data_IF_471690625504
#
_entry.id   IF_471690625504
#
_cell.length_a   1.000
_cell.length_b   1.000
_cell.length_c   1.000
_cell.angle_alpha   90.00
_cell.angle_beta   90.00
_cell.angle_gamma   90.00
#
_symmetry.space_group_name_H-M   'P 1'
#
loop_
_entity.id
_entity.type
_entity.pdbx_description
1 polymer ?
#
# COMPACT_ATOMS: atom_id res chain seq x y z
N UNK A 1 -23.87 -13.45 -10.54
CA UNK A 1 -23.59 -12.03 -10.42
C UNK A 1 -22.27 -12.22 -10.51
N UNK A 2 -20.90 -11.77 -11.66
CA UNK A 2 -20.21 -11.56 -11.89
C UNK A 2 -19.39 -10.36 -11.39
N UNK A 3 -18.59 -9.99 -10.48
CA UNK A 3 -18.27 -9.02 -9.71
C UNK A 3 -16.39 -8.78 -10.71
N UNK A 4 -16.08 -8.25 -11.37
CA UNK A 4 -15.00 -7.96 -12.00
C UNK A 4 -14.10 -7.35 -11.21
N UNK A 5 -12.60 -7.64 -10.70
CA UNK A 5 -11.54 -6.85 -9.73
C UNK A 5 -11.06 -6.36 -11.15
N UNK A 6 -11.07 -4.77 -10.91
CA UNK A 6 -10.65 -4.31 -11.66
C UNK A 6 -9.38 -3.90 -11.27
N UNK A 7 -8.14 -3.78 -11.34
CA UNK A 7 -6.51 -3.56 -11.56
C UNK A 7 -6.24 -2.27 -11.88
N UNK A 8 -6.13 -1.12 -11.95
CA UNK A 8 -5.86 0.21 -12.83
C UNK A 8 -4.06 -0.11 -12.55
N UNK A 9 -3.72 -0.47 -13.98
CA UNK A 9 -1.99 -0.27 -14.31
C UNK A 9 -1.89 0.85 -15.47
N UNK A 10 -1.32 2.04 -14.64
CA UNK A 10 -0.93 3.13 -15.53
C UNK A 10 0.89 2.84 -16.22
N UNK A 11 0.35 2.17 -17.45
CA UNK A 11 1.67 2.08 -18.32
C UNK A 11 2.49 2.95 -18.62
N UNK A 12 3.99 3.36 -18.82
CA UNK A 12 4.31 4.36 -19.36
C UNK A 12 5.53 3.28 -20.03
N UNK A 13 5.55 3.40 -21.39
CA UNK A 13 6.42 2.84 -22.33
C UNK A 13 7.69 3.20 -22.72
N UNK A 14 8.83 2.72 -22.62
CA UNK A 14 10.23 3.16 -22.75
C UNK A 14 10.53 3.37 -24.45
N UNK A 15 11.65 3.96 -24.39
CA UNK A 15 12.35 4.11 -25.84
C UNK A 15 13.38 3.83 -25.31
N UNK A 16 14.28 3.10 -25.92
CA UNK A 16 15.62 1.83 -25.65
C UNK A 16 16.63 2.91 -26.29
N UNK A 17 17.93 3.51 -25.35
CA UNK A 17 19.09 3.52 -25.43
C UNK A 17 19.96 3.67 -24.25
N UNK A 18 21.07 2.81 -24.58
CA UNK A 18 22.01 2.39 -23.47
C UNK A 18 22.86 4.12 -23.37
N UNK A 19 23.47 4.48 -22.30
CA UNK A 19 24.18 5.27 -22.29
C UNK A 19 24.21 6.83 -22.38
N UNK A 20 23.44 7.40 -21.75
CA UNK A 20 23.73 9.40 -21.35
C UNK A 20 22.23 10.01 -20.90
N UNK A 21 22.64 10.35 -19.84
CA UNK A 21 21.71 11.59 -19.84
C UNK A 21 19.91 11.35 -19.13
N UNK A 22 19.99 11.53 -17.80
CA UNK A 22 18.63 11.49 -17.02
C UNK A 22 17.71 12.89 -17.06
N UNK A 23 17.80 13.52 -17.88
CA UNK A 23 17.18 15.00 -17.83
C UNK A 23 15.62 15.14 -19.03
N UNK A 24 15.43 14.01 -19.75
CA UNK A 24 14.06 14.27 -20.73
C UNK A 24 13.24 13.60 -21.03
N UNK A 25 12.73 13.07 -19.93
CA UNK A 25 11.50 12.25 -20.05
C UNK A 25 10.35 12.43 -18.86
N UNK A 26 10.18 13.88 -18.23
CA UNK A 26 9.40 13.80 -17.37
C UNK A 26 8.02 14.69 -17.91
N UNK A 27 7.94 15.14 -19.26
CA UNK A 27 7.23 16.22 -20.00
C UNK A 27 5.68 15.17 -20.69
N UNK A 28 6.00 14.26 -20.52
CA UNK A 28 4.68 13.11 -21.32
C UNK A 28 4.40 12.33 -19.91
N UNK A 29 4.44 13.01 -19.02
CA UNK A 29 3.28 11.75 -17.53
C UNK A 29 1.97 12.74 -17.76
N UNK A 30 2.36 14.12 -17.50
CA UNK A 30 1.57 15.25 -16.67
C UNK A 30 0.00 16.33 -17.41
N UNK A 31 -0.06 15.54 -18.38
CA UNK A 31 -1.54 16.01 -19.23
C UNK A 31 -2.59 14.61 -18.62
N UNK A 32 -2.57 13.82 -17.71
CA UNK A 32 -3.38 12.87 -17.38
C UNK A 32 -5.03 13.75 -17.09
N UNK A 33 -5.70 13.73 -17.47
CA UNK A 33 -7.11 14.44 -17.38
C UNK A 33 -7.98 12.82 -17.21
N UNK A 34 -8.51 12.43 -16.09
CA UNK A 34 -9.13 10.84 -16.05
C UNK A 34 -10.72 11.91 -16.00
N UNK A 35 -11.29 11.97 -16.74
CA UNK A 35 -12.73 12.09 -16.85
C UNK A 35 -13.82 11.21 -15.36
N UNK A 36 -14.88 12.48 -15.05
CA UNK A 36 -15.73 11.75 -14.40
C UNK A 36 -16.52 10.54 -14.83
N UNK A 37 -16.24 9.66 -14.34
CA UNK A 37 -17.64 8.44 -14.84
C UNK A 37 -19.07 8.56 -14.65
N UNK A 38 -18.91 8.33 -16.19
CA UNK A 38 -20.47 8.52 -16.78
C UNK A 38 -21.23 6.88 -17.07
N UNK A 39 -22.09 6.76 -16.46
CA UNK A 39 -22.89 5.28 -16.19
C UNK A 39 -24.04 5.29 -17.44
N UNK A 40 -23.40 4.10 -18.13
CA UNK A 40 -24.08 3.50 -19.18
C UNK A 40 -23.14 2.43 -20.22
N UNK A 41 -23.56 1.37 -19.86
CA UNK A 41 -23.17 -0.21 -20.62
C UNK A 41 -24.21 -0.78 -21.07
N UNK A 42 -24.94 -0.95 -22.07
CA UNK A 42 -25.58 -1.40 -22.23
C UNK A 42 -24.57 -2.47 -23.32
N UNK A 43 -25.11 -4.41 -23.24
CA UNK A 43 -24.06 -5.78 -23.61
C UNK A 43 -23.94 -5.60 -24.90
N UNK A 44 -22.58 -5.63 -25.73
CA UNK A 44 -22.42 -6.74 -27.09
C UNK A 44 -21.13 -6.63 -26.75
N UNK A 45 -20.46 -8.15 -27.06
CA UNK A 45 -19.60 -8.58 -27.74
C UNK A 45 -18.81 -8.48 -28.64
N UNK A 46 -17.90 -7.92 -29.57
CA UNK A 46 -16.97 -9.01 -29.29
C UNK A 46 -15.53 -8.18 -29.36
N UNK A 47 -14.47 -9.59 -29.32
CA UNK A 47 -13.26 -9.11 -29.59
C UNK A 47 -12.82 -8.40 -30.22
N UNK A 48 -12.04 -7.31 -30.41
CA UNK A 48 -10.35 -6.72 -30.94
C UNK A 48 -9.89 -5.81 -29.59
N UNK A 49 -8.66 -5.54 -29.86
CA UNK A 49 -7.77 -4.64 -29.27
C UNK A 49 -8.49 -3.06 -29.92
N UNK A 50 -9.01 -2.39 -28.81
CA UNK A 50 -9.62 -1.23 -29.00
C UNK A 50 -8.66 0.14 -28.91
N UNK A 51 -7.62 0.66 -29.35
CA UNK A 51 -7.28 1.99 -29.03
C UNK A 51 -8.24 2.88 -29.22
N UNK A 52 -9.23 3.60 -27.95
CA UNK A 52 -9.89 4.55 -27.96
C UNK A 52 -9.10 5.99 -28.47
N UNK A 53 -9.13 6.83 -29.39
CA UNK A 53 -9.10 7.91 -29.50
C UNK A 53 -10.34 8.87 -28.69
N UNK A 54 -10.04 9.98 -27.83
CA UNK A 54 -10.98 10.53 -27.14
C UNK A 54 -10.99 11.90 -28.12
N UNK A 55 -11.93 12.53 -29.06
CA UNK A 55 -12.35 13.33 -29.33
C UNK A 55 -12.99 14.31 -28.70
N UNK A 56 -12.76 15.43 -28.14
CA UNK A 56 -12.96 16.65 -27.61
C UNK A 56 -13.86 17.06 -28.49
N UNK A 57 -15.06 17.21 -27.94
CA UNK A 57 -16.47 18.39 -28.33
C UNK A 57 -16.01 19.85 -27.86
N UNK A 58 -15.56 20.66 -28.30
CA UNK A 58 -15.62 22.08 -28.27
C UNK A 58 -14.69 22.68 -29.54
N UNK A 59 -15.16 23.54 -30.38
CA UNK A 59 -14.73 24.29 -31.34
C UNK A 59 -15.86 25.88 -31.27
N UNK A 60 -14.62 26.61 -30.89
CA UNK A 60 -14.71 28.29 -30.36
C UNK A 60 -13.62 29.09 -31.48
N UNK A 61 -13.89 29.66 -32.62
CA UNK A 61 -13.19 29.55 -33.53
C UNK A 61 -12.29 31.59 -33.52
N UNK A 62 -10.95 31.13 -32.67
CA UNK A 62 -10.06 32.38 -32.83
C UNK A 62 -8.60 31.67 -31.83
N UNK A 63 -7.45 31.79 -32.28
CA UNK A 63 -5.98 32.03 -32.07
C UNK A 63 -5.29 31.37 -32.40
N UNK A 64 -4.61 31.75 -33.06
CA UNK A 64 -2.62 31.35 -33.22
C UNK A 64 -2.26 30.12 -32.97
N UNK A 65 -1.86 29.35 -34.01
CA UNK A 65 -1.16 28.32 -33.87
C UNK A 65 0.14 28.29 -32.71
N UNK A 66 -0.16 27.55 -31.77
CA UNK A 66 0.48 27.54 -30.70
C UNK A 66 0.88 25.42 -31.40
N UNK A 67 2.56 24.87 -31.65
CA UNK A 67 2.59 23.52 -31.72
C UNK A 67 2.08 22.80 -30.44
N UNK A 68 1.48 21.78 -31.10
CA UNK A 68 0.99 20.22 -30.42
C UNK A 68 1.11 19.86 -29.41
N UNK A 69 1.56 20.24 -28.24
CA UNK A 69 1.97 19.54 -26.97
C UNK A 69 1.21 17.96 -26.64
N UNK A 70 1.68 17.04 -27.78
CA UNK A 70 1.35 15.27 -27.09
C UNK A 70 1.09 15.61 -25.92
N UNK A 71 -0.77 15.08 -26.01
CA UNK A 71 -0.97 14.86 -24.26
C UNK A 71 -0.66 13.38 -24.24
N UNK A 72 0.24 13.31 -22.72
CA UNK A 72 0.60 11.49 -22.23
C UNK A 72 -0.62 10.74 -22.83
N UNK A 73 -0.13 9.38 -23.52
CA UNK A 73 -1.08 8.54 -23.94
C UNK A 73 -1.15 7.81 -22.86
N UNK A 74 -2.45 8.11 -22.20
CA UNK A 74 -2.78 7.04 -21.24
C UNK A 74 -3.08 5.46 -21.66
N UNK A 75 -2.17 4.56 -21.43
CA UNK A 75 -2.24 3.56 -22.05
C UNK A 75 -3.03 2.27 -20.93
N UNK A 76 -4.63 2.10 -20.99
CA UNK A 76 -5.52 1.07 -19.85
C UNK A 76 -4.95 -0.26 -20.69
N UNK A 77 -4.82 -1.25 -19.70
CA UNK A 77 -4.49 -2.74 -20.48
C UNK A 77 -5.26 -3.43 -19.27
N UNK A 78 -6.55 -4.40 -19.87
CA UNK A 78 -7.25 -5.25 -18.66
C UNK A 78 -5.60 -6.40 -19.00
N UNK A 79 -6.05 -7.26 -17.53
CA UNK A 79 -4.81 -8.75 -18.22
C UNK A 79 -6.51 -9.58 -17.03
N UNK A 80 -7.07 -10.45 -17.33
CA UNK A 80 -7.91 -10.56 -16.53
C UNK A 80 -7.36 -12.70 -16.04
N UNK A 81 -7.21 -12.95 -15.19
CA UNK A 81 -7.08 -14.26 -14.61
C UNK A 81 -8.48 -15.47 -15.39
N UNK A 82 -8.15 -16.84 -15.35
CA UNK A 82 -8.78 -17.46 -15.85
C UNK A 82 -9.58 -17.97 -14.48
N UNK A 83 -8.38 -18.22 -13.35
CA UNK A 83 -9.45 -18.58 -12.15
C UNK A 83 -8.86 -17.48 -11.27
N UNK A 84 -9.87 -17.75 -9.68
CA UNK A 84 -9.61 -16.66 -8.59
C UNK A 84 -8.73 -16.92 -8.01
N UNK A 85 -7.08 -16.61 -7.98
CA UNK A 85 -6.28 -16.51 -7.60
C UNK A 85 -5.74 -15.83 -6.91
N UNK A 86 -7.32 -14.47 -6.11
CA UNK A 86 -6.98 -13.57 -4.93
C UNK A 86 -6.28 -12.56 -5.32
N UNK A 87 -5.66 -11.29 -4.23
CA UNK A 87 -4.83 -10.09 -4.46
C UNK A 87 -3.61 -10.01 -4.55
N UNK A 88 -3.13 -11.03 -4.21
CA UNK A 88 -1.56 -11.10 -4.04
C UNK A 88 -1.36 -11.43 -5.13
N UNK A 89 -1.76 -13.06 -6.08
CA UNK A 89 -1.01 -13.06 -7.32
C UNK A 89 -1.45 -12.56 -8.46
N UNK A 90 -2.87 -11.83 -8.33
CA UNK A 90 -3.29 -10.97 -9.36
C UNK A 90 -2.00 -9.69 -9.57
N UNK A 91 -1.66 -8.62 -8.35
CA UNK A 91 -0.93 -8.27 -7.62
C UNK A 91 0.71 -8.43 -8.57
N UNK A 92 1.18 -9.69 -8.21
CA UNK A 92 2.37 -10.08 -8.70
C UNK A 92 2.05 -9.85 -10.23
N UNK A 93 1.18 -10.70 -10.89
CA UNK A 93 0.84 -10.49 -12.49
C UNK A 93 0.82 -9.36 -12.82
N UNK A 94 0.22 -8.47 -12.35
CA UNK A 94 0.25 -6.99 -13.18
C UNK A 94 1.45 -6.34 -12.81
N UNK A 95 2.20 -6.78 -12.06
CA UNK A 95 3.60 -5.86 -11.87
C UNK A 95 4.83 -6.58 -12.81
N UNK A 96 4.61 -8.02 -13.15
CA UNK A 96 5.19 -8.62 -14.55
C UNK A 96 4.83 -7.66 -15.72
N UNK A 97 3.47 -7.49 -15.89
CA UNK A 97 2.65 -6.82 -17.18
C UNK A 97 3.25 -5.79 -17.15
N UNK A 98 3.16 -5.04 -15.95
CA UNK A 98 4.05 -3.50 -16.03
C UNK A 98 5.41 -2.97 -16.48
N UNK A 99 5.56 -1.87 -17.15
CA UNK A 99 6.88 -1.46 -18.16
C UNK A 99 7.44 -0.22 -17.39
N UNK A 100 7.14 0.61 -16.24
CA UNK A 100 7.31 1.73 -15.87
C UNK A 100 7.98 1.53 -14.44
N UNK A 101 9.06 2.34 -14.08
CA UNK A 101 9.81 2.20 -13.12
C UNK A 101 9.62 2.17 -12.03
N UNK A 102 8.57 2.47 -11.31
CA UNK A 102 7.60 2.54 -10.13
C UNK A 102 6.10 1.76 -10.46
N UNK A 103 5.78 0.87 -9.48
CA UNK A 103 4.46 0.56 -9.66
C UNK A 103 3.62 1.08 -8.44
N UNK A 104 2.66 1.08 -8.98
CA UNK A 104 1.42 1.90 -8.02
C UNK A 104 0.46 0.80 -8.05
N UNK A 105 0.05 0.44 -6.37
CA UNK A 105 -1.24 -0.68 -6.26
C UNK A 105 -2.06 0.73 -5.90
N UNK A 106 -3.16 0.69 -6.30
CA UNK A 106 -4.47 0.63 -5.58
C UNK A 106 -5.91 0.11 -6.20
N UNK A 107 -6.30 -0.02 -4.71
CA UNK A 107 -7.63 -0.65 -4.90
C UNK A 107 -8.55 -0.17 -5.97
N UNK A 108 -9.33 -1.26 -6.64
CA UNK A 108 -10.42 -0.22 -7.01
C UNK A 108 -11.54 0.47 -6.35
N UNK A 109 -11.65 0.57 -5.62
CA UNK A 109 -12.76 1.51 -5.05
C UNK A 109 -12.13 2.65 -3.88
N UNK A 110 -11.13 3.24 -4.48
CA UNK A 110 -10.49 4.18 -4.06
C UNK A 110 -10.56 6.21 -5.07
N UNK A 111 -10.71 7.13 -4.60
CA UNK A 111 -10.32 8.16 -4.86
C UNK A 111 -9.51 9.19 -4.77
N UNK A 112 -8.67 9.59 -5.87
CA UNK A 112 -7.16 10.14 -5.49
C UNK A 112 -7.61 11.51 -5.78
N UNK A 113 -6.92 12.27 -4.78
CA UNK A 113 -6.67 13.84 -4.34
C UNK A 113 -6.35 14.22 -5.27
N UNK A 114 -6.10 16.04 -5.40
CA UNK A 114 -5.48 16.69 -6.19
C UNK A 114 -3.72 16.67 -5.60
N UNK A 115 -3.23 16.63 -6.78
CA UNK A 115 -1.44 16.83 -6.28
C UNK A 115 -0.92 15.49 -5.38
N UNK A 116 -1.68 14.29 -5.68
CA UNK A 116 -1.70 13.09 -4.82
C UNK A 116 0.06 12.27 -5.15
N UNK A 117 0.06 12.47 -6.42
CA UNK A 117 1.51 11.42 -7.24
C UNK A 117 3.09 12.12 -6.97
N UNK A 118 2.66 13.16 -6.83
CA UNK A 118 3.91 13.91 -7.19
C UNK A 118 4.90 13.97 -5.65
N UNK A 119 4.04 14.02 -4.94
CA UNK A 119 4.87 13.96 -3.68
C UNK A 119 5.09 12.47 -3.38
N UNK A 120 4.20 11.53 -3.74
CA UNK A 120 5.27 10.11 -3.33
C UNK A 120 6.82 9.47 -4.67
N UNK A 121 5.91 10.21 -5.74
CA UNK A 121 7.70 10.07 -6.42
C UNK A 121 8.83 10.67 -5.77
N UNK A 122 8.19 11.74 -5.80
CA UNK A 122 9.33 12.97 -4.85
C UNK A 122 10.27 12.22 -3.96
N UNK A 123 9.35 11.37 -2.97
CA UNK A 123 10.23 10.65 -1.71
C UNK A 123 10.91 8.99 -2.30
N UNK A 124 10.22 8.70 -3.72
CA UNK A 124 10.88 7.58 -3.94
C UNK A 124 12.34 8.10 -4.91
N UNK A 125 12.47 9.26 -5.16
CA UNK A 125 13.33 9.76 -6.20
C UNK A 125 14.45 10.09 -5.72
N UNK A 126 14.29 10.91 -3.96
CA UNK A 126 15.10 10.87 -2.91
C UNK A 126 15.88 9.36 -2.05
N UNK A 127 15.04 8.15 -2.38
CA UNK A 127 15.89 7.31 -1.66
C UNK A 127 14.63 6.55 -0.82
N UNK A 128 13.38 7.05 -0.87
CA UNK A 128 12.45 5.97 -0.42
C UNK A 128 12.71 5.04 -1.07
N UNK A 129 11.85 4.05 -0.67
CA UNK A 129 12.04 2.69 -1.88
C UNK A 129 10.08 2.35 -1.75
N UNK A 130 9.73 2.14 -0.93
CA UNK A 130 8.28 1.90 -0.52
C UNK A 130 7.43 3.61 -0.17
N UNK A 131 6.30 3.96 -0.50
CA UNK A 131 5.33 5.40 0.11
C UNK A 131 4.30 4.84 0.03
N UNK A 132 3.53 5.49 0.67
CA UNK A 132 1.83 5.46 0.55
C UNK A 132 1.00 6.87 1.24
N UNK A 133 0.41 7.16 0.39
CA UNK A 133 -0.64 8.27 0.97
C UNK A 133 -1.44 8.20 2.18
N UNK A 134 -1.55 9.56 2.92
CA UNK A 134 -2.67 9.26 3.79
C UNK A 134 -4.23 8.67 3.09
N UNK A 135 -4.64 7.91 3.96
CA UNK A 135 -6.12 7.18 3.20
C UNK A 135 -6.76 7.64 4.01
N UNK A 136 -7.48 8.40 3.43
CA UNK A 136 -9.07 9.60 3.84
C UNK A 136 -10.32 8.24 3.68
N UNK A 137 -11.16 8.62 4.36
CA UNK A 137 -12.57 7.96 4.19
C UNK A 137 -12.99 7.81 3.29
N UNK A 138 -13.63 7.11 2.38
CA UNK A 138 -14.93 7.29 1.85
C UNK A 138 -16.52 6.66 2.62
N UNK A 139 -17.37 7.36 3.00
CA UNK A 139 -18.41 6.76 3.55
C UNK A 139 -19.30 5.48 2.41
N UNK A 140 -18.88 3.97 3.03
CA UNK A 140 -19.89 3.19 1.63
C UNK A 140 -20.98 3.14 1.26
N UNK A 141 -21.95 3.83 2.24
CA UNK A 141 -23.66 4.36 2.02
C UNK A 141 -23.61 5.06 1.63
N UNK A 142 -23.30 6.61 1.49
CA UNK A 142 -23.56 8.66 1.16
C UNK A 142 -22.57 8.35 -0.02
N UNK A 143 -21.44 7.97 0.48
CA UNK A 143 -20.36 8.29 -0.33
C UNK A 143 -19.87 9.64 -0.55
N UNK A 144 -19.79 9.67 1.24
CA UNK A 144 -19.17 11.05 1.47
C UNK A 144 -17.28 11.01 1.59
N UNK A 145 -17.17 11.41 1.48
CA UNK A 145 -15.08 11.92 1.51
C UNK A 145 -14.82 12.64 2.03
N UNK A 146 -14.75 11.98 3.98
CA UNK A 146 -14.18 12.68 4.71
C UNK A 146 -12.24 12.51 4.80
N UNK A 147 -11.75 13.70 4.97
CA UNK A 147 -10.42 13.35 5.69
C UNK A 147 -9.76 12.61 6.63
N UNK A 148 -9.18 12.02 6.57
CA UNK A 148 -8.68 11.20 7.60
C UNK A 148 -7.23 11.93 8.59
N UNK A 149 -6.95 11.68 9.65
CA UNK A 149 -5.73 12.12 10.29
C UNK A 149 -4.05 11.82 9.48
N UNK A 150 -4.14 12.78 9.38
CA UNK A 150 -2.24 13.20 8.40
C UNK A 150 -1.13 12.54 9.44
N UNK A 151 -1.57 12.11 10.95
CA UNK A 151 -0.46 11.68 11.73
C UNK A 151 -0.99 9.92 12.40
N UNK A 152 -1.03 9.31 10.90
CA UNK A 152 -1.00 7.97 11.59
C UNK A 152 -0.43 7.47 11.10
N UNK A 153 0.41 6.49 11.15
CA UNK A 153 1.23 4.97 10.90
C UNK A 153 0.80 3.78 10.55
N UNK A 154 0.66 3.08 9.80
CA UNK A 154 0.08 1.68 10.14
C UNK A 154 1.36 0.46 11.16
N UNK A 155 0.49 0.25 12.25
CA UNK A 155 0.86 -0.84 12.91
C UNK A 155 -0.03 -2.20 12.74
N UNK A 156 0.68 -3.61 13.84
CA UNK A 156 -0.05 -4.46 14.14
C UNK A 156 0.18 -4.80 15.02
N UNK A 157 -0.70 -6.07 15.68
CA UNK A 157 -0.22 -7.07 16.84
C UNK A 157 -0.04 -8.42 16.39
N UNK A 158 0.32 -8.54 18.06
CA UNK A 158 0.54 -10.10 17.86
C UNK A 158 -0.13 -11.17 17.58
N UNK A 159 -1.71 -10.71 17.11
CA UNK A 159 -3.06 -11.42 15.97
C UNK A 159 -2.03 -11.51 14.74
N UNK A 160 -1.45 -10.12 14.37
CA UNK A 160 -0.72 -9.70 13.04
C UNK A 160 -1.90 -9.29 12.62
N UNK A 161 -2.75 -8.55 13.00
CA UNK A 161 -3.69 -7.66 12.48
C UNK A 161 -2.99 -6.57 12.77
N UNK A 162 -4.05 -6.01 11.18
CA UNK A 162 -3.52 -4.07 11.08
C UNK A 162 -4.62 -3.45 12.03
N UNK A 163 -3.87 -2.61 12.49
CA UNK A 163 -4.45 -1.31 12.61
C UNK A 163 -3.55 0.41 12.34
N UNK A 164 -4.12 1.01 12.62
CA UNK A 164 -3.96 2.57 12.54
C UNK A 164 -3.08 2.74 14.12
N UNK A 165 -2.11 3.32 14.00
CA UNK A 165 -1.52 4.13 15.23
C UNK A 165 -0.89 5.39 15.28
N UNK A 166 -0.77 6.19 16.52
CA UNK A 166 -0.42 7.81 16.06
C UNK A 166 1.04 7.60 15.77
N UNK A 167 1.71 8.82 15.16
CA UNK A 167 2.89 8.50 14.90
C UNK A 167 3.32 9.32 16.16
N UNK A 168 4.55 8.38 16.89
CA UNK A 168 5.16 8.94 18.37
C UNK A 168 5.27 9.97 17.68
N UNK A 169 5.16 11.07 19.15
CA UNK A 169 5.83 12.71 19.36
C UNK A 169 7.35 12.13 18.93
N UNK A 170 8.31 12.80 17.99
CA UNK A 170 9.53 13.29 18.61
C UNK A 170 9.78 13.75 19.65
N UNK A 171 10.32 12.83 20.78
CA UNK A 171 11.53 13.69 21.82
C UNK A 171 12.10 14.95 20.80
N UNK A 172 12.35 15.84 21.32
CA UNK A 172 13.52 16.84 20.54
C UNK A 172 14.98 16.41 20.98
N UNK A 173 15.01 15.66 19.95
CA UNK A 173 16.42 15.56 19.50
C UNK A 173 17.16 16.24 17.94
N UNK A 174 18.08 16.59 18.33
CA UNK A 174 19.18 17.42 17.53
C UNK A 174 18.44 17.80 15.93
N UNK A 175 17.75 18.89 15.63
CA UNK A 175 17.73 19.71 14.72
C UNK A 175 18.25 19.89 13.63
N UNK A 176 19.75 19.87 13.97
CA UNK A 176 21.21 19.67 12.97
C UNK A 176 20.78 18.88 11.89
N UNK A 177 20.33 17.59 12.30
CA UNK A 177 20.18 16.51 11.11
C UNK A 177 19.02 16.52 10.61
N UNK A 178 18.46 17.00 11.01
CA UNK A 178 17.19 17.05 10.51
C UNK A 178 17.22 18.32 9.25
N UNK A 179 17.87 19.39 9.51
CA UNK A 179 17.86 20.34 8.59
C UNK A 179 18.39 20.13 7.78
N UNK A 180 20.29 19.46 7.39
CA UNK A 180 20.63 19.38 6.71
C UNK A 180 20.13 18.37 5.42
N UNK A 181 19.20 17.45 5.98
CA UNK A 181 18.15 16.41 5.33
C UNK A 181 16.93 17.32 4.34
N UNK A 182 16.64 18.41 5.46
CA UNK A 182 15.77 19.33 4.72
C UNK A 182 16.16 20.25 3.27
N UNK A 183 17.85 20.51 3.91
CA UNK A 183 18.32 21.54 2.61
C UNK A 183 18.79 20.83 1.48
N UNK A 184 18.94 19.40 1.69
CA UNK A 184 19.61 18.19 0.53
C UNK A 184 17.53 17.87 -0.10
N UNK A 185 17.04 17.71 0.32
CA UNK A 185 15.35 17.65 0.47
C UNK A 185 14.94 19.06 -0.87
N UNK A 186 15.16 20.19 0.12
CA UNK A 186 14.82 21.44 -0.77
C UNK A 186 15.44 21.57 -1.81
N UNK A 187 16.85 21.39 -2.24
CA UNK A 187 17.57 21.71 -3.47
C UNK A 187 17.46 20.76 -4.40
N UNK A 188 16.59 19.04 -3.94
CA UNK A 188 16.56 18.26 -4.81
C UNK A 188 15.04 18.61 -5.18
N UNK A 189 14.24 18.75 -4.36
CA UNK A 189 12.55 19.76 -4.59
C UNK A 189 13.01 20.66 -5.63
N UNK A 190 13.62 21.84 -5.46
CA UNK A 190 13.55 22.62 -5.96
C UNK A 190 14.63 22.72 -7.76
N UNK A 191 15.53 21.10 -7.45
CA UNK A 191 16.03 20.98 -9.18
C UNK A 191 14.64 20.15 -9.75
N UNK A 192 14.02 19.41 -8.89
CA UNK A 192 12.64 18.58 -9.42
C UNK A 192 11.50 19.69 -10.32
N UNK A 193 11.58 20.65 -9.26
CA UNK A 193 10.36 21.82 -9.59
C UNK A 193 10.74 22.75 -10.52
N UNK A 194 12.05 22.91 -11.21
CA UNK A 194 12.18 23.57 -12.00
C UNK A 194 12.75 22.51 -13.50
N UNK A 195 12.90 21.30 -13.22
CA UNK A 195 12.50 20.66 -14.12
C UNK A 195 11.33 19.84 -14.04
N UNK A 196 10.17 20.41 -13.57
CA UNK A 196 8.83 20.21 -13.53
C UNK A 196 8.09 21.29 -13.73
N UNK A 197 8.77 22.46 -14.25
CA UNK A 197 8.51 23.94 -14.44
C UNK A 197 7.73 24.11 -15.59
N UNK A 198 7.90 23.01 -16.30
CA UNK A 198 6.84 22.97 -17.84
C UNK A 198 5.97 22.88 -17.60
N UNK A 199 5.89 22.20 -16.36
CA UNK A 199 4.11 22.05 -15.74
C UNK A 199 3.18 23.74 -16.28
N UNK A 200 3.50 25.06 -15.26
CA UNK A 200 3.62 25.82 -15.03
C UNK A 200 2.41 26.63 -16.46
N UNK A 201 2.89 26.07 -17.89
CA UNK A 201 2.61 26.34 -19.10
C UNK A 201 1.24 26.04 -19.37
N UNK A 202 0.93 24.93 -18.77
CA UNK A 202 -0.57 24.34 -18.81
C UNK A 202 -0.94 25.36 -17.55
N UNK A 203 -2.18 26.10 -18.08
CA UNK A 203 -3.00 26.55 -17.07
C UNK A 203 -3.42 26.26 -15.53
N UNK A 204 -3.06 24.90 -15.57
CA UNK A 204 -3.28 24.06 -14.13
C UNK A 204 -3.35 25.35 -12.62
N UNK A 205 -2.26 25.78 -13.38
CA UNK A 205 -1.28 26.76 -11.66
C UNK A 205 -2.00 27.70 -10.98
N UNK A 206 -2.95 28.71 -12.00
CA UNK A 206 -3.57 29.71 -11.84
C UNK A 206 -4.57 29.48 -11.12
N UNK A 207 -5.25 28.40 -11.23
CA UNK A 207 -6.68 28.70 -10.07
C UNK A 207 -6.90 27.50 -9.19
N UNK A 208 -6.30 26.29 -8.94
CA UNK A 208 -6.22 25.87 -7.53
C UNK A 208 -4.70 25.50 -6.61
N UNK A 209 -4.15 26.19 -7.19
CA UNK A 209 -2.40 25.38 -6.18
C UNK A 209 -1.42 26.61 -5.79
N UNK A 210 -2.22 27.95 -5.81
CA UNK A 210 -1.51 28.98 -4.73
C UNK A 210 -2.18 29.25 -3.50
N UNK A 211 -3.32 28.99 -3.23
CA UNK A 211 -4.00 28.35 -2.17
C UNK A 211 -4.00 27.79 -0.96
N UNK A 212 -3.43 26.03 -1.84
CA UNK A 212 -3.29 24.86 -1.16
C UNK A 212 -1.65 24.94 -0.37
N UNK A 213 -0.94 26.02 -0.99
CA UNK A 213 0.41 26.19 -0.69
C UNK A 213 0.36 27.24 0.59
N UNK A 214 -0.41 28.41 0.44
CA UNK A 214 -0.45 29.74 1.20
C UNK A 214 -0.91 29.56 2.84
N UNK A 215 -1.62 28.23 2.98
CA UNK A 215 -2.49 27.96 4.40
C UNK A 215 -1.51 26.62 4.76
N UNK A 216 -0.19 26.11 4.38
CA UNK A 216 0.44 25.05 5.14
C UNK A 216 0.91 26.17 6.34
N UNK A 217 0.41 25.92 7.39
CA UNK A 217 0.63 25.96 8.86
C UNK A 217 2.15 24.77 9.21
N UNK A 218 3.11 26.10 9.22
CA UNK A 218 4.69 25.82 9.81
C UNK A 218 5.10 25.02 10.88
N UNK A 219 3.74 24.02 11.73
CA UNK A 219 4.02 23.66 12.87
C UNK A 219 3.39 22.62 12.36
N UNK A 220 4.67 21.19 12.47
CA UNK A 220 5.18 19.59 12.76
C UNK A 220 4.33 19.22 11.63
N UNK A 221 4.03 18.81 10.27
CA UNK A 221 3.25 18.08 9.83
C UNK A 221 3.25 18.13 8.61
N UNK A 222 4.19 18.38 7.97
CA UNK A 222 4.76 18.38 6.38
C UNK A 222 5.90 17.51 5.98
N UNK A 223 6.64 16.81 7.19
CA UNK A 223 7.22 15.76 6.13
C UNK A 223 6.85 14.26 6.12
N UNK A 224 7.54 13.54 5.44
CA UNK A 224 7.05 11.95 5.14
C UNK A 224 8.05 11.33 6.59
N UNK A 225 7.16 10.75 6.73
CA UNK A 225 7.64 9.63 8.09
C UNK A 225 7.70 8.41 7.72
N UNK A 226 8.69 7.21 8.80
CA UNK A 226 8.59 6.33 8.66
C UNK A 226 7.35 5.17 9.30
N UNK A 227 7.36 4.14 8.47
CA UNK A 227 5.45 3.45 8.82
C UNK A 227 6.08 2.27 9.19
N UNK A 228 5.87 1.39 10.17
CA UNK A 228 6.65 -0.17 10.36
C UNK A 228 5.76 -1.34 9.45
N UNK A 229 4.82 -0.93 8.94
CA UNK A 229 3.69 -0.95 7.88
C UNK A 229 2.98 -0.06 6.93
N UNK A 230 2.38 -0.76 5.68
CA UNK A 230 1.36 0.31 5.03
C UNK A 230 0.16 -0.19 5.25
N UNK A 231 -1.20 0.16 4.85
CA UNK A 231 -2.61 -0.27 4.73
C UNK A 231 -2.64 -0.81 3.06
N UNK A 232 -2.69 -2.52 2.97
CA UNK A 232 -2.32 -3.04 2.12
C UNK A 232 -2.69 -2.50 0.52
N UNK A 233 -3.72 -1.79 0.53
CA UNK A 233 -4.73 -1.39 -0.64
C UNK A 233 -3.70 -0.25 -1.56
N UNK A 234 -2.64 0.29 -0.97
CA UNK A 234 -2.89 1.42 -1.55
C UNK A 234 -1.29 2.09 -1.16
N UNK A 235 0.04 1.64 -2.26
CA UNK A 235 1.66 2.20 -2.10
C UNK A 235 2.01 2.26 -3.48
N UNK A 236 3.01 3.31 -3.37
CA UNK A 236 4.08 3.23 -4.23
C UNK A 236 5.61 2.65 -4.46
N UNK A 237 6.05 1.88 -4.71
CA UNK A 237 7.33 1.00 -4.76
C UNK A 237 8.06 1.53 -5.96
N UNK A 238 9.76 1.44 -6.03
CA UNK A 238 10.51 0.90 -7.13
C UNK A 238 10.15 -0.42 -7.60
N UNK A 239 10.18 -0.71 -9.16
CA UNK A 239 10.01 -1.70 -9.70
C UNK A 239 11.18 -2.91 -9.34
N UNK A 240 11.90 -2.24 -9.17
CA UNK A 240 13.57 -2.80 -9.12
C UNK A 240 13.19 -3.29 -7.67
N UNK A 241 13.19 -2.40 -6.85
CA UNK A 241 12.70 -3.02 -5.18
C UNK A 241 11.92 -4.11 -4.92
N UNK A 242 10.68 -4.18 -5.92
CA UNK A 242 9.57 -5.18 -5.91
C UNK A 242 10.04 -6.00 -5.75
N UNK A 243 10.81 -6.46 -7.37
CA UNK A 243 11.53 -7.58 -8.07
C UNK A 243 12.61 -8.28 -7.22
N UNK A 244 13.67 -7.18 -6.92
CA UNK A 244 14.78 -7.85 -5.48
C UNK A 244 14.07 -8.55 -4.99
N UNK A 245 12.67 -8.10 -4.20
CA UNK A 245 11.87 -9.02 -2.60
C UNK A 245 10.93 -10.00 -3.36
N UNK A 246 11.09 -10.48 -5.09
CA UNK A 246 10.24 -11.32 -5.23
C UNK A 246 8.71 -11.41 -5.37
N UNK A 247 8.71 -9.93 -5.34
CA UNK A 247 7.08 -9.47 -5.04
C UNK A 247 6.22 -9.71 -3.92
N UNK A 248 5.17 -9.97 -3.99
CA UNK A 248 4.32 -10.79 -2.87
C UNK A 248 4.05 -12.22 -2.54
N UNK A 249 4.48 -12.53 -0.69
CA UNK A 249 4.29 -13.70 -1.20
C UNK A 249 3.87 -14.84 -2.00
N UNK A 250 3.53 -15.93 -2.82
CA UNK A 250 2.47 -16.47 -3.79
C UNK A 250 1.73 -17.49 -3.03
N UNK A 251 2.53 -17.69 -2.09
CA UNK A 251 2.18 -18.73 -0.66
C UNK A 251 0.44 -18.38 -0.24
N UNK A 252 0.70 -16.97 0.12
CA UNK A 252 -0.64 -16.51 0.98
C UNK A 252 -1.75 -16.42 -0.48
N UNK A 253 -2.57 -16.97 0.07
CA UNK A 253 -4.39 -17.61 -0.67
C UNK A 253 -5.48 -16.10 -0.35
N UNK A 254 -5.78 -15.63 -1.37
CA UNK A 254 -6.85 -14.78 -1.53
C UNK A 254 -7.24 -13.60 -1.11
N UNK A 255 -6.56 -13.02 -0.10
CA UNK A 255 -6.78 -11.49 0.84
C UNK A 255 -6.00 -11.92 2.45
N UNK A 256 -5.42 -11.23 3.14
CA UNK A 256 -4.85 -10.92 4.58
C UNK A 256 -3.13 -11.22 4.38
N UNK A 257 -3.08 -10.60 5.66
CA UNK A 257 -1.46 -10.32 5.79
C UNK A 257 -0.42 -9.87 5.10
N UNK A 258 -0.65 -9.68 3.50
CA UNK A 258 0.08 -9.75 2.58
C UNK A 258 0.71 -8.15 2.78
N UNK A 259 0.43 -7.13 3.50
CA UNK A 259 0.93 -5.99 3.17
C UNK A 259 1.94 -6.34 4.60
N UNK A 260 1.54 -6.80 6.03
CA UNK A 260 2.46 -7.03 7.11
C UNK A 260 3.51 -7.75 6.78
N UNK A 261 3.54 -8.79 5.96
CA UNK A 261 4.38 -9.72 5.39
C UNK A 261 5.49 -8.97 4.71
N UNK A 262 5.05 -8.44 3.60
CA UNK A 262 5.66 -7.24 2.58
C UNK A 262 6.42 -6.38 3.47
N UNK A 263 6.00 -5.87 4.34
CA UNK A 263 6.81 -4.53 5.15
C UNK A 263 7.61 -5.57 5.80
N UNK A 264 7.17 -6.22 6.47
CA UNK A 264 8.43 -6.72 7.46
C UNK A 264 9.78 -7.53 6.59
N UNK A 265 9.04 -8.22 5.48
CA UNK A 265 10.22 -8.47 4.54
C UNK A 265 10.96 -7.42 4.28
N UNK A 266 10.33 -6.35 3.30
CA UNK A 266 11.03 -4.74 2.54
C UNK A 266 12.02 -4.48 4.14
N UNK A 267 11.68 -4.03 5.32
CA UNK A 267 12.22 -3.28 6.39
C UNK A 267 13.58 -4.59 6.94
N UNK A 268 13.23 -5.51 6.98
CA UNK A 268 14.66 -6.42 7.18
C UNK A 268 15.16 -6.50 6.16
N UNK A 269 14.84 -6.72 4.83
CA UNK A 269 15.75 -6.60 3.95
C UNK A 269 16.26 -5.53 3.27
N UNK A 270 16.73 -4.40 3.94
CA UNK A 270 16.92 -2.82 4.34
C UNK A 270 16.11 -1.70 3.35
N UNK A 271 14.77 -2.07 3.16
CA UNK A 271 14.06 -0.87 2.74
C UNK A 271 13.14 -0.38 3.93
N UNK A 272 12.50 0.83 3.15
CA UNK A 272 11.68 1.40 3.99
C UNK A 272 10.68 1.89 3.45
N UNK A 273 9.87 1.96 4.59
CA UNK A 273 8.10 2.75 4.45
C UNK A 273 8.08 4.11 4.85
N UNK A 274 7.49 4.86 3.39
CA UNK A 274 7.08 6.30 4.35
C UNK A 274 5.55 6.54 4.11
N UNK A 275 5.00 7.33 5.24
CA UNK A 275 3.82 7.95 4.91
C UNK A 275 4.03 9.38 4.78
N UNK A 276 2.99 9.59 3.35
CA UNK A 276 3.48 10.93 3.10
C UNK A 276 2.05 11.82 3.00
N UNK A 277 2.20 12.88 3.73
CA UNK A 277 1.07 13.24 4.62
C UNK A 277 -0.11 14.60 3.20
N UNK A 278 1.00 14.52 2.73
CA UNK A 278 0.59 15.42 1.37
C UNK A 278 0.11 14.77 0.71
N UNK A 279 0.32 13.69 0.10
CA UNK A 279 -0.75 12.42 -1.02
C UNK A 279 -1.82 12.17 -0.17
N UNK A 280 -3.21 12.22 -0.81
CA UNK A 280 -4.06 11.50 -0.10
C UNK A 280 -5.03 11.20 -1.24
N UNK A 281 -5.52 10.00 -0.71
CA UNK A 281 -6.26 9.13 -1.35
C UNK A 281 -7.27 8.37 -0.89
N UNK A 282 -8.47 8.82 -0.97
CA UNK A 282 -9.88 8.33 -0.38
C UNK A 282 -10.21 6.93 -0.28
N UNK A 283 -10.53 6.03 0.30
CA UNK A 283 -11.12 4.56 0.67
C UNK A 283 -12.21 4.31 1.07
N UNK A 284 -13.10 3.39 0.16
CA UNK A 284 -13.95 2.77 0.71
C UNK A 284 -13.66 1.96 1.79
N UNK A 285 -13.74 2.03 3.16
CA UNK A 285 -13.20 0.91 4.25
C UNK A 285 -14.52 -0.05 4.16
N UNK A 286 -14.69 -0.96 4.24
CA UNK A 286 -15.89 -1.69 4.60
C UNK A 286 -15.53 -2.73 5.61
N UNK A 287 -16.73 -2.95 6.48
CA UNK A 287 -16.65 -3.59 7.34
C UNK A 287 -16.74 -5.19 7.45
N UNK A 288 -17.19 -5.87 6.21
CA UNK A 288 -16.98 -7.12 5.34
C UNK A 288 -16.76 -7.21 3.93
N UNK A 289 -16.52 -8.64 4.25
CA UNK A 289 -16.09 -8.95 2.41
C UNK A 289 -17.20 -9.34 1.71
N UNK A 290 -17.15 -8.36 0.63
CA UNK A 290 -17.94 -8.63 -0.40
C UNK A 290 -17.83 -9.80 -1.67
N UNK A 291 -17.38 -10.67 -1.11
CA UNK A 291 -16.65 -11.53 -1.78
C UNK A 291 -16.12 -13.26 -1.07
N UNK A 292 -16.66 -14.19 -1.88
CA UNK A 292 -16.42 -15.55 -1.26
C UNK A 292 -15.07 -16.32 -1.71
N UNK A 293 -14.69 -16.91 -0.31
CA UNK A 293 -13.24 -17.68 -0.13
C UNK A 293 -13.42 -18.64 -0.86
N UNK A 294 -12.33 -19.40 -1.81
CA UNK A 294 -12.77 -20.81 -2.51
C UNK A 294 -12.39 -21.44 -1.96
N UNK A 295 -12.79 -22.77 -2.17
CA UNK A 295 -12.85 -24.12 -1.79
C UNK A 295 -13.33 -24.52 -0.41
N UNK A 296 -14.35 -23.54 0.07
CA UNK A 296 -15.42 -23.92 0.87
C UNK A 296 -14.81 -22.90 2.31
N UNK A 297 -13.49 -22.54 2.11
CA UNK A 297 -12.85 -21.72 3.49
C UNK A 297 -13.40 -20.89 3.71
N UNK A 298 -12.92 -19.97 4.47
CA UNK A 298 -13.74 -18.72 5.12
C UNK A 298 -12.31 -17.99 5.29
N UNK A 299 -12.79 -16.09 5.67
CA UNK A 299 -12.25 -15.31 5.75
C UNK A 299 -10.86 -15.36 7.04
N UNK A 300 -11.19 -16.03 7.82
CA UNK A 300 -10.62 -16.36 9.32
C UNK A 300 -9.90 -17.11 8.90
N UNK A 301 -10.19 -18.57 8.44
CA UNK A 301 -9.29 -19.85 7.77
C UNK A 301 -8.27 -19.35 7.12
N UNK A 302 -8.28 -18.81 6.36
CA UNK A 302 -7.20 -18.31 5.10
C UNK A 302 -6.44 -16.81 5.96
N UNK A 303 -6.88 -16.23 6.62
CA UNK A 303 -6.05 -15.49 7.52
C UNK A 303 -5.17 -15.58 8.55
N UNK A 304 -5.75 -17.12 9.00
CA UNK A 304 -5.17 -17.61 10.01
C UNK A 304 -3.86 -18.54 9.23
N UNK A 305 -4.11 -18.92 8.13
CA UNK A 305 -3.19 -19.73 6.95
C UNK A 305 -2.07 -18.67 7.02
N UNK A 306 -2.76 -17.88 6.30
CA UNK A 306 -1.38 -16.55 6.06
C UNK A 306 -0.72 -16.33 6.86
N UNK A 307 -1.17 -15.76 8.27
CA UNK A 307 -0.58 -15.28 9.26
C UNK A 307 0.71 -16.34 9.48
N UNK A 308 0.14 -17.46 9.95
CA UNK A 308 0.91 -19.00 10.09
C UNK A 308 2.49 -18.81 9.13
N UNK A 309 1.76 -18.75 7.77
CA UNK A 309 3.15 -18.53 7.07
C UNK A 309 4.30 -17.46 7.23
N UNK A 310 3.25 -15.87 7.52
CA UNK A 310 4.50 -14.63 7.62
C UNK A 310 5.23 -15.27 9.05
N UNK A 311 4.12 -15.79 10.02
CA UNK A 311 4.80 -15.87 11.29
C UNK A 311 5.98 -16.90 11.66
N UNK A 312 5.77 -17.91 10.76
CA UNK A 312 7.25 -19.48 10.67
C UNK A 312 8.46 -18.16 9.06
N UNK A 313 7.91 -17.44 8.49
CA UNK A 313 8.91 -17.02 7.44
C UNK A 313 9.84 -16.13 8.18
N UNK A 314 9.09 -15.41 9.06
CA UNK A 314 9.94 -13.97 8.94
C UNK A 314 9.98 -13.36 11.12
N UNK A 315 9.43 -13.73 11.68
CA UNK A 315 8.99 -13.61 12.85
C UNK A 315 10.26 -14.02 14.71
N UNK A 316 11.22 -14.82 13.28
CA UNK A 316 11.76 -15.55 14.37
C UNK A 316 11.52 -16.44 15.60
N UNK A 317 12.07 -15.92 16.73
CA UNK A 317 11.35 -16.29 17.70
C UNK A 317 10.38 -16.16 18.38
N UNK A 318 9.99 -14.63 17.90
CA UNK A 318 8.79 -14.04 18.16
C UNK A 318 7.71 -14.61 17.70
N UNK A 319 7.33 -15.51 17.05
CA UNK A 319 6.53 -16.13 16.32
C UNK A 319 5.46 -17.26 17.54
N UNK A 320 6.24 -17.25 18.62
CA UNK A 320 5.76 -17.80 19.55
C UNK A 320 4.44 -17.20 20.04
N UNK A 321 4.99 -15.77 20.15
CA UNK A 321 3.80 -14.54 20.73
C UNK A 321 2.68 -14.39 19.81
N UNK A 322 2.17 -15.04 18.85
CA UNK A 322 2.06 -15.32 17.71
C UNK A 322 0.81 -16.58 18.02
N UNK A 323 1.96 -17.42 18.41
CA UNK A 323 1.03 -18.92 18.51
C UNK A 323 0.30 -18.74 20.05
N UNK A 324 0.84 -17.57 20.77
CA UNK A 324 0.44 -17.60 22.56
C UNK A 324 -0.88 -16.48 21.92
N UNK A 325 -1.04 -15.74 21.12
CA UNK A 325 -2.39 -14.95 20.46
C UNK A 325 -3.32 -15.86 19.69
N UNK A 326 -2.85 -16.62 19.21
CA UNK A 326 -3.83 -17.16 18.15
C UNK A 326 -3.75 -19.01 18.00
N UNK A 327 -3.66 -19.82 19.49
CA UNK A 327 -3.45 -20.93 19.46
C UNK A 327 -3.80 -22.11 18.42
N UNK A 328 -5.27 -21.64 17.65
CA UNK A 328 -5.35 -22.35 16.32
C UNK A 328 -4.48 -22.25 15.24
N UNK A 329 -3.60 -21.56 15.14
CA UNK A 329 -2.73 -21.74 14.39
C UNK A 329 -1.71 -22.68 13.89
N UNK A 330 -1.56 -23.15 15.39
CA UNK A 330 -0.64 -24.70 15.29
C UNK A 330 -0.95 -25.91 14.82
N UNK A 331 -2.28 -25.65 14.64
CA UNK A 331 -2.98 -27.21 13.94
C UNK A 331 -3.26 -26.75 12.17
N UNK A 332 -3.35 -25.69 11.64
CA UNK A 332 -2.97 -25.42 10.43
C UNK A 332 -1.74 -26.31 9.64
N UNK A 333 -2.11 -27.10 8.56
CA UNK A 333 -0.95 -27.52 8.07
C UNK A 333 -0.05 -26.66 7.15
N UNK A 334 0.89 -26.83 7.44
CA UNK A 334 1.87 -25.96 6.36
C UNK A 334 2.89 -27.27 5.94
N UNK A 335 3.60 -26.82 4.84
CA UNK A 335 4.51 -27.82 4.56
C UNK A 335 5.91 -26.80 4.34
N UNK A 336 6.95 -27.73 5.34
CA UNK A 336 8.19 -27.51 5.17
C UNK A 336 8.92 -26.85 4.44
N UNK A 337 8.23 -26.91 3.23
CA UNK A 337 8.87 -26.33 1.77
C UNK A 337 8.37 -24.63 1.60
N UNK A 338 7.17 -24.65 2.25
CA UNK A 338 6.30 -23.24 2.11
C UNK A 338 6.88 -22.12 2.46
N UNK A 339 8.38 -22.26 4.05
CA UNK A 339 9.49 -21.71 4.03
C UNK A 339 10.64 -21.21 3.61
N UNK A 340 10.81 -22.50 2.76
CA UNK A 340 12.03 -22.11 1.93
C UNK A 340 12.27 -21.10 1.11
N UNK A 341 11.36 -20.40 0.48
CA UNK A 341 11.53 -19.34 -0.20
C UNK A 341 11.71 -18.19 0.47
N UNK A 342 11.44 -17.88 1.19
CA UNK A 342 11.74 -16.82 2.41
C UNK A 342 12.63 -16.76 3.17
N UNK A 343 13.09 -18.08 3.02
CA UNK A 343 14.57 -18.35 3.99
C UNK A 343 15.44 -18.19 2.50
N UNK A 344 15.43 -18.65 1.81
CA UNK A 344 16.50 -18.27 0.71
C UNK A 344 16.63 -16.46 0.05
N UNK A 345 15.77 -16.21 0.25
CA UNK A 345 15.39 -14.54 0.16
C UNK A 345 16.73 -13.75 1.43
N UNK A 346 15.98 -14.31 2.54
CA UNK A 346 16.48 -13.43 3.63
C UNK A 346 18.20 -14.19 3.47
N UNK A 347 18.76 -15.05 3.12
CA UNK A 347 19.98 -15.45 3.05
C UNK A 347 20.49 -14.81 2.01
N UNK A 348 19.89 -14.46 0.87
CA UNK A 348 20.43 -14.19 -0.62
C UNK A 348 20.55 -12.44 -0.22
N UNK A 349 19.30 -11.62 0.29
CA UNK A 349 19.42 -10.16 0.64
C UNK A 349 20.01 -9.79 2.13
N UNK A 350 20.96 -10.87 2.59
CA UNK A 350 21.46 -10.49 4.04
C UNK A 350 20.62 -9.82 4.71
N UNK A 351 19.06 -10.53 5.12
CA UNK A 351 18.41 -9.52 6.25
C UNK A 351 18.45 -9.63 7.23
N UNK A 352 17.85 -8.78 8.16
CA UNK A 352 18.32 -8.72 9.55
C UNK A 352 17.20 -9.29 10.67
N UNK A 353 17.60 -9.84 11.33
CA UNK A 353 16.51 -10.77 12.72
C UNK A 353 15.52 -9.56 12.96
N UNK A 354 14.44 -10.31 13.13
CA UNK A 354 13.06 -9.58 13.74
C UNK A 354 13.19 -9.03 14.67
N UNK A 355 14.39 -9.55 15.77
CA UNK A 355 15.03 -8.26 16.88
C UNK A 355 14.97 -7.23 16.28
N UNK A 356 15.90 -7.08 15.46
CA UNK A 356 16.51 -5.77 15.12
C UNK A 356 14.62 -4.67 14.16
N UNK A 357 14.32 -5.81 13.90
CA UNK A 357 12.52 -4.45 13.25
C UNK A 357 11.69 -4.47 14.77
N UNK A 358 11.97 -5.24 15.45
CA UNK A 358 11.66 -4.48 16.60
C UNK A 358 11.91 -3.53 17.63
N UNK A 359 13.16 -3.53 17.45
CA UNK A 359 14.12 -2.52 17.99
C UNK A 359 14.21 -1.30 17.30
N UNK A 360 14.11 -1.45 15.95
CA UNK A 360 14.46 0.55 14.66
C UNK A 360 13.48 0.13 14.19
N UNK A 361 12.57 -0.42 14.29
CA UNK A 361 11.53 -0.01 13.23
C UNK A 361 10.00 0.18 14.01
N UNK A 362 9.67 -0.80 15.18
CA UNK A 362 8.31 -1.03 15.24
C UNK A 362 8.86 -1.20 16.81
N UNK A 363 9.32 -0.11 17.41
CA UNK A 363 9.39 -0.24 19.23
C UNK A 363 7.88 0.16 20.50
N UNK A 364 7.02 0.05 19.71
CA UNK A 364 5.75 0.79 19.85
C UNK A 364 5.19 -0.95 20.22
N UNK A 365 5.46 -2.07 19.24
CA UNK A 365 4.86 -3.30 19.27
C UNK A 365 5.53 -3.89 20.43
N UNK A 366 5.11 -3.69 21.47
CA UNK A 366 5.25 -3.85 23.30
C UNK A 366 5.48 -5.58 23.28
N UNK A 367 6.39 -6.15 23.86
CA UNK A 367 6.65 -7.72 24.21
C UNK A 367 5.26 -7.75 25.13
N UNK A 368 4.65 -8.63 25.44
CA UNK A 368 3.61 -8.92 26.39
C UNK A 368 4.78 -9.32 27.32
N UNK A 369 5.88 -9.80 27.48
CA UNK A 369 6.69 -10.05 28.79
C UNK A 369 6.94 -8.52 29.27
N UNK A 370 6.79 -7.29 28.63
CA UNK A 370 7.35 -5.96 29.20
C UNK A 370 6.58 -5.51 30.16
N UNK A 371 5.39 -5.96 29.94
CA UNK A 371 4.09 -4.66 30.83
C UNK A 371 3.33 -6.13 31.37
N UNK A 372 2.91 -7.39 31.21
CA UNK A 372 2.37 -8.35 31.60
C UNK A 372 3.19 -9.70 32.46
N UNK A 373 2.45 -10.15 33.58
CA UNK A 373 2.54 -11.04 34.60
C UNK A 373 2.63 -12.12 33.69
N UNK A 374 1.51 -12.59 32.78
CA UNK A 374 1.17 -13.91 31.65
C UNK A 374 0.59 -12.98 30.41
N UNK A 375 0.79 -13.85 29.37
CA UNK A 375 0.21 -13.22 27.86
C UNK A 375 -0.13 -14.48 27.02
N UNK A 376 -1.21 -14.56 26.68
CA UNK A 376 -1.99 -15.98 25.85
C UNK A 376 -3.29 -15.69 25.95
N UNK A 377 -3.97 -16.83 25.30
CA UNK A 377 -5.40 -17.44 26.05
C UNK A 377 -4.91 -18.21 27.77
N UNK A 378 -6.28 -17.27 28.02
CA UNK A 378 -6.88 -17.82 29.34
C UNK A 378 -7.94 -19.31 29.33
N UNK A 379 -7.11 -20.71 29.63
CA UNK A 379 -7.72 -21.77 29.14
C UNK A 379 -7.72 -22.34 30.29
N UNK A 380 -8.90 -23.49 30.25
CA UNK A 380 -8.97 -24.86 31.27
C UNK A 380 -9.18 -26.04 30.16
N UNK A 381 -8.46 -26.90 30.06
CA UNK A 381 -8.37 -27.95 29.43
C UNK A 381 -8.02 -27.42 28.05
N UNK A 382 -9.15 -27.83 27.15
CA UNK A 382 -9.94 -27.42 25.34
C UNK A 382 -10.52 -25.92 25.33
N UNK A 383 -10.91 -25.63 26.56
CA UNK A 383 -11.50 -24.85 26.46
C UNK A 383 -10.90 -23.44 26.70
N UNK A 384 -10.99 -21.81 26.18
CA UNK A 384 -10.50 -20.88 26.11
C UNK A 384 -11.42 -19.88 26.64
N UNK A 385 -11.06 -18.71 27.27
CA UNK A 385 -12.17 -17.56 27.74
C UNK A 385 -11.90 -16.39 26.36
N UNK A 386 -13.51 -16.72 26.16
CA UNK A 386 -13.75 -16.10 25.29
C UNK A 386 -14.89 -14.46 25.55
N UNK A 387 -14.47 -13.54 24.76
CA UNK A 387 -15.72 -12.49 24.29
C UNK A 387 -16.58 -12.31 23.29
N UNK A 388 -18.16 -12.50 23.08
CA UNK A 388 -18.87 -13.28 22.47
C UNK A 388 -19.40 -12.10 21.59
N UNK A 389 -18.90 -11.78 20.25
CA UNK A 389 -19.41 -10.65 19.26
C UNK A 389 -21.13 -10.17 18.92
N UNK A 390 -21.37 -9.94 20.43
CA UNK A 390 -22.48 -9.36 19.74
C UNK A 390 -22.57 -8.59 21.01
N UNK A 391 -23.15 -7.32 21.40
CA UNK A 391 -24.20 -6.56 22.31
C UNK A 391 -24.13 -5.91 23.77
N UNK A 392 -23.50 -7.52 24.62
CA UNK A 392 -23.98 -7.84 25.94
C UNK A 392 -22.36 -8.20 26.70
N UNK A 393 -21.08 -8.04 25.43
CA UNK A 393 -20.11 -8.47 26.03
C UNK A 393 -19.52 -9.75 27.09
N UNK A 394 -20.58 -10.38 27.02
CA UNK A 394 -20.53 -11.98 27.76
C UNK A 394 -19.32 -12.95 27.37
N UNK A 395 -18.28 -12.77 28.63
CA UNK A 395 -17.22 -13.85 28.81
C UNK A 395 -17.69 -15.38 28.60
N UNK A 396 -17.63 -16.20 27.92
CA UNK A 396 -17.99 -17.63 28.04
C UNK A 396 -16.69 -18.50 27.67
N UNK A 397 -16.98 -20.23 27.82
CA UNK A 397 -15.52 -20.86 27.64
C UNK A 397 -16.08 -21.60 25.92
N UNK A 398 -15.18 -21.32 25.04
CA UNK A 398 -15.19 -21.92 24.05
C UNK A 398 -14.13 -22.92 23.85
N UNK A 399 -14.18 -23.28 22.85
CA UNK A 399 -12.79 -24.04 21.89
C UNK A 399 -11.91 -23.49 21.88
N UNK A 400 -10.52 -23.53 22.14
CA UNK A 400 -9.21 -22.78 22.17
C UNK A 400 -9.01 -22.67 20.67
N UNK A 401 -9.33 -23.78 20.02
CA UNK A 401 -8.95 -24.41 18.54
C UNK A 401 -10.01 -23.44 17.09
N UNK A 402 -11.07 -22.80 17.93
CA UNK A 402 -11.90 -21.24 16.94
C UNK A 402 -10.95 -20.66 16.15
N UNK A 403 -11.26 -19.86 15.30
CA UNK A 403 -10.48 -19.21 14.24
C UNK A 403 -10.26 -17.70 14.98
N UNK A 404 -11.23 -17.18 15.47
CA UNK A 404 -11.47 -16.39 16.19
C UNK A 404 -11.15 -15.89 17.75
N UNK A 405 -11.11 -16.88 18.57
CA UNK A 405 -10.43 -16.72 19.74
C UNK A 405 -9.42 -16.19 19.98
N UNK A 406 -8.82 -14.88 20.72
CA UNK A 406 -7.84 -14.30 20.95
C UNK A 406 -7.07 -14.35 22.73
#
# INVERSE_FOLDING_TARGET
GFFHCFLFFLLLSRLCLRTARLAGLLPAMLKLQLPPFKRNFSSSSPTSTTTARYASLHSSPNSRSSAPTSQPQVTIKSARNTQRLGVIASRNRGARLATGDYLLFLDSHCEVNVGWLEPLLERLAIGATAVSPVLDSINAESLEYAASSKNLMGGFDWNLHFHWIPRPQSQPQRRDQYNEQQQQQRAFADSLNTQTAYLQQFDWARSRFSEARLRRDTNTAVTAFKSPTFAGGIFMISREWFFKLKGFNPLLETWGGESIEFSIKLWLCGGQIEIVPCSRVGHIFRKQHPFHFPNGSDSQTTYLRNSKIIAESWLDAYKYFFYASKPAAKRIPINSNDTVQSQQLRRALNCRPFSWYLQNVFPQLKLPNDDFIAFGALSSGELCLHIGNHATSQLHMTSCFQNDVT
#
